data_IF_677218031688
#
_entry.id   IF_677218031688
#
_cell.length_a   1.000
_cell.length_b   1.000
_cell.length_c   1.000
_cell.angle_alpha   90.00
_cell.angle_beta   90.00
_cell.angle_gamma   90.00
#
_symmetry.space_group_name_H-M   'P 1'
#
loop_
_entity.id
_entity.type
_entity.pdbx_description
1 polymer ?
#
# COMPACT_ATOMS: atom_id res chain seq x y z
N UNK A 1 13.24 7.42 24.86
CA UNK A 1 12.22 7.99 23.49
C UNK A 1 11.43 9.33 24.12
N UNK A 2 11.46 10.08 23.78
CA UNK A 2 10.65 11.39 23.94
C UNK A 2 9.42 11.88 22.90
N UNK A 3 8.63 12.28 23.65
CA UNK A 3 7.24 13.07 22.82
C UNK A 3 7.59 13.59 21.58
N UNK A 4 9.02 15.03 21.76
CA UNK A 4 9.39 15.55 20.47
C UNK A 4 9.35 14.36 19.17
N UNK A 5 10.12 13.58 19.54
CA UNK A 5 10.85 12.61 18.48
C UNK A 5 9.95 11.70 18.23
N UNK A 6 8.52 11.18 18.47
CA UNK A 6 7.72 10.47 18.11
C UNK A 6 6.77 11.47 17.36
N UNK A 7 6.49 13.22 17.81
CA UNK A 7 6.18 13.61 16.64
C UNK A 7 6.84 14.19 15.64
N UNK A 8 7.75 13.83 15.44
CA UNK A 8 8.52 14.10 14.27
C UNK A 8 8.58 13.03 13.57
N UNK A 9 8.83 12.05 13.57
CA UNK A 9 8.68 10.86 13.07
C UNK A 9 7.57 10.50 12.57
N UNK A 10 5.97 10.87 13.27
CA UNK A 10 4.66 10.97 12.24
C UNK A 10 4.61 11.74 11.54
N UNK A 11 5.57 13.33 11.77
CA UNK A 11 5.10 14.00 10.65
C UNK A 11 5.62 13.66 9.07
N UNK A 12 7.34 13.02 9.16
CA UNK A 12 7.88 12.25 8.43
C UNK A 12 7.24 11.09 7.77
N UNK A 13 6.66 10.51 8.22
CA UNK A 13 5.78 8.92 8.13
C UNK A 13 4.71 9.57 7.21
N UNK A 14 4.02 10.83 7.57
CA UNK A 14 2.95 11.14 6.97
C UNK A 14 2.69 11.94 5.90
N UNK A 15 4.33 12.86 5.59
CA UNK A 15 4.44 13.56 4.68
C UNK A 15 4.73 12.15 3.35
N UNK A 16 5.63 11.25 3.60
CA UNK A 16 6.12 10.28 3.06
C UNK A 16 4.83 9.11 2.48
N UNK A 17 3.62 9.02 3.71
CA UNK A 17 2.70 8.11 3.26
C UNK A 17 1.68 8.81 2.14
N UNK A 18 1.58 9.93 2.30
CA UNK A 18 0.72 10.66 1.51
C UNK A 18 1.19 10.90 0.33
N UNK A 19 2.32 11.14 0.06
CA UNK A 19 2.49 10.98 -0.90
C UNK A 19 2.61 9.54 -2.14
N UNK A 20 2.73 8.84 -1.39
CA UNK A 20 2.56 7.43 -1.74
C UNK A 20 1.53 7.16 -2.13
N UNK A 21 0.50 7.17 -1.29
CA UNK A 21 -0.85 6.65 -1.79
C UNK A 21 -1.68 8.20 -3.03
N UNK A 22 -1.21 9.43 -3.33
CA UNK A 22 -1.69 9.95 -4.07
C UNK A 22 -1.15 9.56 -5.23
N UNK A 23 0.06 9.00 -5.04
CA UNK A 23 0.68 8.98 -6.48
C UNK A 23 0.46 7.64 -7.14
N UNK A 24 0.19 6.56 -5.98
CA UNK A 24 -0.05 5.08 -6.57
C UNK A 24 -1.41 5.18 -7.08
N UNK A 25 -2.28 5.67 -6.82
CA UNK A 25 -4.25 5.96 -7.16
C UNK A 25 -3.93 6.44 -8.11
N UNK A 26 -3.27 8.02 -8.05
CA UNK A 26 -3.03 8.18 -9.55
C UNK A 26 -2.27 7.30 -10.77
N UNK A 27 -1.78 6.58 -11.05
CA UNK A 27 -0.68 6.11 -11.71
C UNK A 27 -0.38 4.50 -11.64
N UNK A 28 -0.98 3.87 -10.44
CA UNK A 28 -0.80 2.46 -10.44
C UNK A 28 0.31 1.61 -9.77
N UNK A 29 0.38 0.29 -9.83
CA UNK A 29 1.28 -0.68 -9.64
C UNK A 29 2.51 -0.05 -10.65
N UNK A 30 2.63 0.04 -11.55
CA UNK A 30 3.97 0.62 -12.39
C UNK A 30 5.12 0.87 -11.51
N UNK A 31 4.36 2.18 -10.79
CA UNK A 31 5.36 2.69 -10.10
C UNK A 31 5.68 2.85 -8.46
N UNK A 32 5.64 1.50 -8.44
CA UNK A 32 5.48 1.06 -6.97
C UNK A 32 7.05 0.56 -7.31
N UNK A 33 7.77 0.84 -5.95
CA UNK A 33 8.84 0.33 -6.08
C UNK A 33 9.00 -0.98 -4.60
N UNK A 34 9.22 -1.82 -5.44
CA UNK A 34 9.55 -3.13 -5.09
C UNK A 34 11.10 -3.92 -4.88
N UNK A 35 11.34 -3.32 -3.35
CA UNK A 35 12.94 -4.10 -4.02
C UNK A 35 13.53 -5.42 -3.62
N UNK A 36 12.85 -6.03 -4.90
CA UNK A 36 13.39 -7.26 -4.96
C UNK A 36 12.51 -8.50 -4.33
N UNK A 37 13.67 -9.05 -3.58
CA UNK A 37 13.70 -10.94 -3.58
C UNK A 37 12.52 -10.73 -2.05
N UNK A 38 12.89 -9.82 -1.15
CA UNK A 38 11.48 -9.84 -0.30
C UNK A 38 10.56 -9.43 0.11
N UNK A 39 9.90 -8.27 -1.26
CA UNK A 39 8.47 -7.68 -1.04
C UNK A 39 7.98 -8.93 -1.81
N UNK A 40 6.78 -9.12 -0.41
CA UNK A 40 5.97 -9.89 -0.03
C UNK A 40 4.33 -9.30 -0.85
N UNK A 41 3.13 -10.23 -1.47
CA UNK A 41 1.76 -9.45 -1.60
C UNK A 41 1.08 -10.79 -1.23
N UNK A 42 -0.11 -10.70 -0.70
CA UNK A 42 -0.88 -11.09 -0.11
C UNK A 42 -2.28 -10.41 -0.66
N UNK A 43 -3.17 -11.56 -1.45
CA UNK A 43 -3.66 -10.36 -2.30
C UNK A 43 -5.63 -11.84 -2.38
N UNK A 44 -6.28 -11.44 -1.17
CA UNK A 44 -6.96 -12.23 -0.97
C UNK A 44 -6.63 -13.67 -0.64
N UNK A 45 -6.22 -14.00 0.31
CA UNK A 45 -5.20 -14.73 0.55
C UNK A 45 -3.75 -15.66 -0.19
N UNK A 46 -4.34 -15.26 -1.46
CA UNK A 46 -3.23 -16.11 -1.98
C UNK A 46 -1.75 -15.13 -2.31
N UNK A 47 -0.57 -15.78 -1.82
CA UNK A 47 0.65 -14.94 -1.68
C UNK A 47 1.60 -15.24 -3.15
N UNK A 48 1.87 -13.94 -3.23
CA UNK A 48 3.15 -13.27 -4.33
C UNK A 48 4.39 -12.91 -3.71
N UNK A 49 5.08 -13.25 -4.38
CA UNK A 49 7.14 -12.98 -4.14
C UNK A 49 7.35 -12.78 -5.38
N UNK A 50 8.12 -11.42 -4.68
CA UNK A 50 9.43 -10.82 -5.90
C UNK A 50 8.42 -9.89 -6.28
N UNK A 51 9.47 -8.89 -7.37
CA UNK A 51 8.59 -7.76 -7.69
C UNK A 51 7.87 -8.20 -8.84
N UNK A 52 8.42 -9.20 -9.93
CA UNK A 52 7.44 -9.15 -11.30
C UNK A 52 6.54 -10.24 -11.00
N UNK A 53 6.59 -11.14 -9.96
CA UNK A 53 5.01 -11.65 -9.48
C UNK A 53 4.36 -10.56 -8.98
N UNK A 54 4.56 -9.68 -8.29
CA UNK A 54 3.38 -8.88 -7.52
C UNK A 54 2.99 -7.82 -8.71
N UNK A 55 4.11 -7.32 -9.26
CA UNK A 55 3.64 -6.11 -10.20
C UNK A 55 2.42 -7.02 -11.29
N UNK A 56 2.92 -8.04 -11.80
CA UNK A 56 1.99 -8.93 -12.69
C UNK A 56 0.42 -9.17 -12.23
N UNK A 57 0.72 -9.57 -11.07
CA UNK A 57 -1.08 -9.61 -10.20
C UNK A 57 -1.79 -8.22 -10.03
N UNK A 58 -0.67 -7.56 -9.52
CA UNK A 58 -1.75 -6.14 -9.29
C UNK A 58 -2.21 -5.66 -10.55
N UNK A 59 -1.32 -5.65 -11.59
CA UNK A 59 -1.56 -5.21 -13.25
C UNK A 59 -3.02 -6.32 -13.47
N UNK A 60 -2.86 -7.44 -12.80
CA UNK A 60 -4.10 -8.47 -13.51
C UNK A 60 -5.44 -8.05 -12.95
N UNK A 61 -5.23 -7.59 -11.61
CA UNK A 61 -6.35 -6.92 -10.97
C UNK A 61 -7.39 -6.16 -11.68
N UNK A 62 -8.63 -6.26 -12.06
CA UNK A 62 -9.57 -5.73 -12.95
C UNK A 62 -10.61 -4.71 -12.01
N UNK A 63 -9.86 -4.01 -11.02
CA UNK A 63 -10.91 -3.24 -10.13
C UNK A 63 -10.15 -1.60 -10.33
N UNK A 64 -11.34 -1.12 -10.54
CA UNK A 64 -11.43 0.71 -9.94
C UNK A 64 -11.05 0.99 -8.79
N UNK A 65 -10.25 1.13 -7.79
CA UNK A 65 -10.94 1.53 -6.68
C UNK A 65 -10.19 2.92 -6.14
N UNK A 66 -11.42 3.54 -5.23
CA UNK A 66 -11.05 4.35 -4.62
C UNK A 66 -10.93 4.72 -2.98
N UNK A 67 -10.20 5.33 -2.52
CA UNK A 67 -9.84 4.97 -0.63
C UNK A 67 -10.46 6.55 -0.17
N UNK A 68 -10.76 6.38 0.59
CA UNK A 68 -11.81 7.17 1.62
C UNK A 68 -11.20 7.59 2.31
N UNK A 69 -10.44 6.59 3.35
CA UNK A 69 -9.54 6.49 4.74
C UNK A 69 -8.52 5.78 4.21
N UNK A 70 -7.44 6.28 5.35
CA UNK A 70 -6.15 6.13 5.60
C UNK A 70 -5.52 6.43 6.76
N UNK A 71 -4.77 5.45 7.48
CA UNK A 71 -4.30 6.13 8.68
C UNK A 71 -2.43 5.13 8.74
N UNK A 72 -1.85 6.20 9.03
CA UNK A 72 -0.18 6.21 9.08
C UNK A 72 0.55 6.33 10.09
N UNK A 73 1.76 5.14 10.35
CA UNK A 73 2.82 5.05 11.53
C UNK A 73 3.85 5.05 11.11
N UNK A 74 4.58 5.85 11.80
CA UNK A 74 6.38 5.59 11.26
C UNK A 74 6.08 3.75 12.18
N UNK A 75 6.97 2.84 11.67
CA UNK A 75 7.52 1.42 12.18
C UNK A 75 8.89 1.41 12.60
N UNK A 76 9.48 0.79 13.28
CA UNK A 76 10.49 0.23 12.81
C UNK A 76 11.16 0.12 11.44
N UNK A 77 12.00 0.50 10.91
CA UNK A 77 12.21 0.63 9.38
C UNK A 77 11.80 0.98 8.52
N UNK A 78 10.80 1.74 8.91
CA UNK A 78 10.03 2.11 7.90
C UNK A 78 8.46 2.77 8.05
N UNK A 79 7.77 2.49 7.07
CA UNK A 79 6.16 3.30 7.54
C UNK A 79 5.40 2.25 7.32
N UNK A 80 4.02 2.50 8.20
CA UNK A 80 3.19 1.66 8.00
C UNK A 80 1.92 2.02 7.37
N UNK A 81 1.16 1.81 6.37
CA UNK A 81 -0.01 2.71 5.62
C UNK A 81 -1.42 1.42 6.08
N UNK A 82 -2.39 2.24 6.43
CA UNK A 82 -3.54 1.47 5.98
C UNK A 82 -4.51 2.49 5.19
N UNK A 83 -5.06 1.72 4.46
CA UNK A 83 -6.16 2.43 3.53
C UNK A 83 -7.48 1.29 3.15
N UNK A 84 -8.76 2.08 3.08
CA UNK A 84 -9.66 1.70 2.81
C UNK A 84 -10.70 2.48 2.26
N UNK A 85 -11.68 1.71 1.69
CA UNK A 85 -12.23 2.36 0.61
C UNK A 85 -13.44 1.85 -0.29
N UNK A 86 -13.85 1.59 -1.47
CA UNK A 86 -14.62 0.61 -2.21
C UNK A 86 -13.84 0.66 -3.82
N UNK A 87 -14.54 -0.28 -3.95
CA UNK A 87 -13.65 -0.80 -5.82
C UNK A 87 -15.08 -1.00 -6.50
N UNK A 88 -15.02 -1.01 -7.55
CA UNK A 88 -15.58 -1.64 -8.82
C UNK A 88 -15.32 -2.62 -9.45
N UNK A 89 -15.59 -3.49 -9.69
CA UNK A 89 -14.79 -4.40 -10.98
C UNK A 89 -15.39 -3.92 -12.52
N UNK A 90 -14.01 -3.82 -13.07
CA UNK A 90 -14.25 -2.83 -14.70
C UNK A 90 -15.19 -3.17 -14.92
N UNK A 91 -15.94 -1.82 -15.41
CA UNK A 91 -17.31 -1.91 -16.23
C UNK A 91 -18.76 -2.07 -15.84
N UNK A 92 -18.46 -2.39 -13.89
CA UNK A 92 -19.63 -2.73 -13.32
C UNK A 92 -19.93 -1.32 -12.63
N UNK A 93 -21.26 -1.49 -11.99
CA UNK A 93 -21.15 -0.16 -11.18
C UNK A 93 -21.22 0.02 -9.52
N UNK A 94 -20.96 -2.01 -9.63
CA UNK A 94 -21.92 -2.19 -7.89
C UNK A 94 -20.34 -1.68 -6.77
N UNK A 95 -20.30 -1.15 -5.95
CA UNK A 95 -19.34 -1.06 -5.05
C UNK A 95 -18.71 -2.04 -4.02
N UNK A 96 -17.79 -2.45 -3.41
CA UNK A 96 -17.20 -3.27 -2.53
C UNK A 96 -16.13 -2.76 -1.83
N UNK A 97 -16.25 -2.74 -0.73
CA UNK A 97 -15.41 -2.58 0.06
C UNK A 97 -14.12 -3.20 0.17
N UNK A 98 -13.04 -2.52 0.43
CA UNK A 98 -11.70 -3.38 0.09
C UNK A 98 -10.89 -2.42 1.39
N UNK A 99 -9.58 -3.32 1.99
CA UNK A 99 -8.71 -3.23 2.78
C UNK A 99 -7.94 -3.12 2.45
N UNK A 100 -6.56 -2.30 2.40
CA UNK A 100 -4.96 -2.95 2.24
C UNK A 100 -4.11 -2.35 3.19
N UNK A 101 -3.17 -2.81 3.50
CA UNK A 101 -1.95 -2.56 4.67
C UNK A 101 -1.12 -2.96 3.80
N UNK A 102 0.41 -1.74 4.23
CA UNK A 102 1.12 -1.54 3.16
C UNK A 102 2.67 -1.06 4.53
N UNK A 103 3.84 -1.98 4.27
CA UNK A 103 5.15 -1.23 4.52
C UNK A 103 5.57 -1.09 4.22
N UNK A 104 5.89 0.34 4.16
CA UNK A 104 6.93 1.13 2.97
C UNK A 104 8.41 0.93 3.71
N UNK A 105 9.31 -0.24 3.61
CA UNK A 105 10.70 0.01 4.05
C UNK A 105 11.86 0.81 3.86
N UNK A 106 12.23 1.56 4.66
CA UNK A 106 13.29 2.71 4.25
C UNK A 106 14.63 1.81 3.98
N UNK A 107 14.89 1.97 3.22
CA UNK A 107 16.41 1.38 2.33
C UNK A 107 17.52 2.65 1.73
N UNK A 108 18.41 2.94 2.54
CA UNK A 108 19.09 3.72 3.04
C UNK A 108 18.94 5.31 2.02
N UNK A 109 17.40 5.63 3.07
CA UNK A 109 16.77 7.03 2.49
C UNK A 109 15.79 6.61 0.97
N UNK A 110 16.01 5.33 0.74
CA UNK A 110 14.56 5.08 -0.61
C UNK A 110 13.49 4.53 0.33
N UNK A 111 12.23 4.46 0.31
CA UNK A 111 11.63 3.73 0.39
C UNK A 111 10.87 2.54 -0.31
N UNK A 112 10.77 1.38 -0.48
CA UNK A 112 10.13 0.49 -1.28
C UNK A 112 9.11 -0.16 -0.77
N UNK A 113 7.54 -1.23 -1.38
CA UNK A 113 6.64 -1.78 -1.13
C UNK A 113 7.65 -3.08 -0.42
N UNK A 114 7.68 -3.45 0.74
CA UNK A 114 8.03 -4.75 1.27
C UNK A 114 7.34 -5.61 1.84
N UNK A 115 5.80 -4.93 2.36
CA UNK A 115 4.89 -5.57 2.60
C UNK A 115 3.56 -5.11 2.08
N UNK A 116 2.38 -5.89 1.46
CA UNK A 116 1.64 -5.68 1.17
C UNK A 116 0.28 -6.68 1.52
N UNK A 117 -0.62 -6.18 2.28
CA UNK A 117 -1.89 -7.22 2.20
C UNK A 117 -3.07 -6.50 1.79
N UNK A 118 -3.66 -7.09 0.76
CA UNK A 118 -4.67 -6.70 -0.04
C UNK A 118 -6.17 -7.36 0.20
N UNK A 119 -7.38 -7.37 0.79
CA UNK A 119 -8.13 -7.78 0.72
C UNK A 119 -9.50 -6.72 0.52
N UNK A 120 -10.37 -7.55 -0.50
CA UNK A 120 -11.52 -6.98 -0.78
C UNK A 120 -13.08 -8.20 -0.12
N UNK A 121 -13.58 -7.23 0.69
CA UNK A 121 -14.57 -7.69 2.08
C UNK A 121 -15.88 -7.62 1.25
N UNK A 122 -16.46 -8.80 0.91
CA UNK A 122 -17.86 -9.19 0.60
C UNK A 122 -18.85 -8.74 1.66
N UNK A 123 -19.85 -7.94 1.73
CA UNK A 123 -20.75 -7.62 2.30
C UNK A 123 -20.60 -7.59 4.24
#
# INVERSE_FOLDING_TARGET
MNTSNIENDYKVANDIGKQFIQVYFAKGANILNFDGSDSLLTFESEKYYGVNNIINKLNSIKLNCNYTNYEIQPSVGGILIFISGTCCVENETNEIPFMRVLFLANSNGSYYVKNDIYKITLG
#
